data_IF_769671362123
#
_entry.id   IF_769671362123
#
_cell.length_a   1.000
_cell.length_b   1.000
_cell.length_c   1.000
_cell.angle_alpha   90.00
_cell.angle_beta   90.00
_cell.angle_gamma   90.00
#
_symmetry.space_group_name_H-M   'P 1'
#
loop_
_entity.id
_entity.type
_entity.pdbx_description
1 polymer ?
#
# COMPACT_ATOMS: atom_id res chain seq x y z
N UNK A 1 16.10 27.45 27.61
CA UNK A 1 16.56 26.96 25.66
C UNK A 1 15.32 26.79 24.99
N UNK A 2 15.24 27.35 23.92
CA UNK A 2 13.57 27.21 22.88
C UNK A 2 14.28 25.59 22.00
N UNK A 3 13.67 24.71 22.34
CA UNK A 3 14.02 23.57 21.16
C UNK A 3 13.15 23.63 20.18
N UNK A 4 13.56 24.38 19.12
CA UNK A 4 12.75 24.28 17.79
C UNK A 4 12.53 22.82 17.18
N UNK A 5 11.57 21.77 17.62
CA UNK A 5 11.33 20.70 16.76
C UNK A 5 11.06 20.82 15.61
N UNK A 6 12.34 20.85 15.24
CA UNK A 6 12.27 21.00 13.15
C UNK A 6 11.67 19.14 12.86
N UNK A 7 10.00 19.02 13.28
CA UNK A 7 9.51 17.73 12.82
C UNK A 7 9.84 17.83 11.08
N UNK A 8 10.25 17.12 10.60
CA UNK A 8 10.58 16.48 9.20
C UNK A 8 9.14 15.91 9.07
N UNK A 9 8.71 16.92 7.71
CA UNK A 9 7.55 16.03 7.37
C UNK A 9 7.25 15.05 6.70
N UNK A 10 8.24 14.34 6.23
CA UNK A 10 8.66 13.35 5.84
C UNK A 10 8.63 11.98 6.76
N UNK A 11 8.58 12.85 8.46
CA UNK A 11 8.14 11.56 9.25
C UNK A 11 6.93 11.24 9.58
N UNK A 12 5.65 12.43 8.85
CA UNK A 12 4.39 12.16 9.26
C UNK A 12 3.36 11.35 8.42
N UNK A 13 4.13 11.18 6.77
CA UNK A 13 4.14 10.56 5.70
C UNK A 13 3.88 8.80 6.34
N UNK A 14 5.05 8.45 6.97
CA UNK A 14 5.01 7.11 7.22
C UNK A 14 4.39 6.78 8.48
N UNK A 15 3.99 7.64 9.21
CA UNK A 15 2.82 7.12 10.46
C UNK A 15 1.74 7.15 10.45
N UNK A 16 1.19 7.82 8.98
CA UNK A 16 0.38 8.11 8.71
C UNK A 16 -0.35 6.84 7.63
N UNK A 17 0.95 6.46 6.85
CA UNK A 17 0.58 5.34 5.58
C UNK A 17 0.05 4.15 6.51
N UNK A 18 1.16 3.65 7.54
CA UNK A 18 0.61 2.52 8.81
C UNK A 18 -0.77 2.45 9.34
N UNK A 19 -1.68 3.74 9.82
CA UNK A 19 -2.58 3.53 10.33
C UNK A 19 -3.91 3.62 9.18
N UNK A 20 -3.41 4.01 7.98
CA UNK A 20 -4.90 4.03 7.18
C UNK A 20 -4.69 2.70 5.60
N UNK A 21 -3.69 1.76 6.03
CA UNK A 21 -3.96 0.47 5.22
C UNK A 21 -4.91 0.05 5.31
N UNK A 22 -6.49 -0.70 4.47
CA UNK A 22 -7.02 -1.50 5.22
C UNK A 22 -6.29 -2.80 5.13
N UNK A 23 -7.17 -3.37 6.45
CA UNK A 23 -6.87 -4.94 6.71
C UNK A 23 -6.66 -6.10 5.55
N UNK A 24 -7.43 -5.75 4.69
CA UNK A 24 -7.38 -6.69 3.37
C UNK A 24 -6.44 -6.81 2.76
N UNK A 25 -5.71 -5.20 2.50
CA UNK A 25 -4.57 -5.63 2.11
C UNK A 25 -3.23 -5.85 2.09
N UNK A 26 -3.32 -5.78 3.65
CA UNK A 26 -2.21 -6.02 4.31
C UNK A 26 -2.18 -8.04 4.02
N UNK A 27 -3.35 -8.57 4.56
CA UNK A 27 -3.22 -9.61 3.75
C UNK A 27 -2.89 -10.07 2.64
N UNK A 28 -2.94 -9.12 1.44
CA UNK A 28 -3.08 -9.50 0.14
C UNK A 28 -1.54 -9.67 0.00
N UNK A 29 -1.04 -8.65 0.90
CA UNK A 29 0.33 -7.97 0.87
C UNK A 29 1.28 -9.41 0.97
N UNK A 30 0.75 -9.78 2.49
CA UNK A 30 1.49 -10.98 2.55
C UNK A 30 1.40 -12.38 1.50
N UNK A 31 0.22 -12.14 0.53
CA UNK A 31 0.26 -13.59 -0.63
C UNK A 31 1.01 -13.08 -1.60
N UNK A 32 1.51 -11.99 -1.96
CA UNK A 32 1.93 -11.41 -2.88
C UNK A 32 3.75 -12.27 -2.77
N UNK A 33 4.48 -12.37 -3.70
CA UNK A 33 5.54 -12.72 -3.56
C UNK A 33 6.65 -11.71 -4.40
N UNK A 34 5.93 -11.09 -5.66
CA UNK A 34 6.89 -10.19 -6.48
C UNK A 34 7.94 -9.30 -6.17
N UNK A 35 6.92 -8.80 -4.49
CA UNK A 35 7.75 -7.40 -3.60
C UNK A 35 8.07 -8.22 -1.99
N UNK A 36 8.34 -9.09 -1.94
CA UNK A 36 8.67 -9.55 -0.34
C UNK A 36 8.99 -8.24 0.68
N UNK A 37 9.74 -7.11 0.06
CA UNK A 37 9.82 -6.75 1.23
C UNK A 37 9.53 -5.34 0.82
N UNK A 38 8.21 -4.94 2.02
CA UNK A 38 6.81 -4.35 2.49
C UNK A 38 7.43 -2.44 2.07
N UNK A 39 8.68 -2.36 2.57
CA UNK A 39 9.51 -1.19 2.45
C UNK A 39 10.22 -0.52 1.16
N UNK A 40 10.35 -1.67 0.27
CA UNK A 40 10.94 -1.63 -0.97
C UNK A 40 9.98 -0.92 -1.86
N UNK A 41 9.65 0.35 -2.36
CA UNK A 41 8.76 1.55 -2.47
C UNK A 41 8.97 1.37 -4.10
N UNK A 42 10.47 1.05 -4.48
CA UNK A 42 10.70 0.78 -6.14
C UNK A 42 10.29 -0.11 -6.01
N UNK A 43 10.18 -1.17 -5.62
CA UNK A 43 9.43 -2.35 -6.48
C UNK A 43 7.87 -2.65 -6.56
N UNK A 44 7.74 -1.97 -5.23
CA UNK A 44 6.20 -1.74 -5.03
C UNK A 44 5.54 -0.80 -6.20
N UNK A 45 5.74 0.31 -6.34
CA UNK A 45 5.98 1.54 -7.56
C UNK A 45 5.95 0.95 -8.74
N UNK A 46 7.14 0.17 -9.33
CA UNK A 46 7.60 -0.47 -10.47
C UNK A 46 7.49 -1.66 -10.61
N UNK A 47 7.13 -2.78 -10.17
CA UNK A 47 6.81 -3.98 -10.76
C UNK A 47 5.80 -4.52 -11.07
N UNK A 48 5.48 -4.95 -12.10
CA UNK A 48 3.91 -5.05 -12.79
C UNK A 48 3.28 -6.50 -11.69
N UNK A 49 4.40 -7.42 -11.82
CA UNK A 49 3.62 -8.79 -11.30
C UNK A 49 3.19 -8.45 -9.81
N UNK A 50 3.82 -7.59 -8.63
CA UNK A 50 3.03 -7.25 -8.02
C UNK A 50 2.05 -6.10 -7.73
N UNK A 51 1.63 -5.64 -9.41
CA UNK A 51 0.72 -4.96 -9.14
C UNK A 51 -0.37 -5.99 -9.96
N UNK A 52 -0.13 -6.88 -10.86
CA UNK A 52 -1.08 -7.83 -10.64
C UNK A 52 -1.91 -8.87 -9.62
N UNK A 53 -1.14 -9.27 -8.60
CA UNK A 53 -0.96 -10.19 -7.91
C UNK A 53 -1.66 -9.62 -6.20
N UNK A 54 -1.57 -7.98 -6.16
CA UNK A 54 -2.10 -7.63 -5.42
C UNK A 54 -4.00 -7.21 -5.91
N UNK A 55 -4.06 -6.86 -7.26
CA UNK A 55 -5.24 -6.38 -7.86
C UNK A 55 -6.11 -7.80 -7.89
N UNK A 56 -5.56 -8.83 -7.71
CA UNK A 56 -6.32 -10.44 -8.02
C UNK A 56 -6.61 -10.66 -6.80
N UNK A 57 -5.54 -10.58 -5.48
CA UNK A 57 -5.91 -10.68 -4.46
C UNK A 57 -7.22 -9.91 -3.98
N UNK A 58 -7.04 -8.44 -4.18
CA UNK A 58 -7.82 -7.57 -3.95
C UNK A 58 -9.34 -7.49 -4.63
N UNK A 59 -9.26 -7.83 -5.65
CA UNK A 59 -10.35 -7.51 -6.03
C UNK A 59 -11.11 -9.60 -6.58
N UNK A 60 -10.31 -10.18 -6.92
CA UNK A 60 -11.06 -11.62 -7.04
C UNK A 60 -10.33 -11.49 -8.35
N UNK A 61 -10.57 -12.86 -8.93
CA UNK A 61 -10.38 -13.24 -10.35
C UNK A 61 -11.23 -14.10 -11.20
N UNK A 62 -11.89 -14.23 -11.97
CA UNK A 62 -12.98 -15.02 -13.11
C UNK A 62 -13.99 -15.66 -11.91
N UNK A 63 -14.88 -14.55 -11.39
CA UNK A 63 -16.04 -14.61 -10.71
C UNK A 63 -15.79 -15.01 -9.09
N UNK A 64 -14.67 -15.17 -8.66
CA UNK A 64 -14.25 -15.04 -7.33
C UNK A 64 -14.16 -13.75 -6.40
N UNK A 65 -15.06 -13.59 -5.50
CA UNK A 65 -14.74 -12.32 -4.55
C UNK A 65 -13.26 -11.83 -4.18
N UNK A 66 -12.63 -11.04 -4.54
CA UNK A 66 -11.52 -10.94 -3.78
C UNK A 66 -11.90 -10.73 -2.32
N UNK A 67 -10.59 -10.25 -1.83
CA UNK A 67 -10.30 -9.70 -0.09
C UNK A 67 -10.90 -8.39 0.53
N UNK A 68 -10.87 -7.57 -0.52
CA UNK A 68 -11.02 -6.26 -0.26
C UNK A 68 -12.79 -5.62 -1.25
N UNK A 69 -13.07 -5.06 -0.52
CA UNK A 69 -14.47 -4.06 -0.64
C UNK A 69 -13.84 -2.98 -2.08
N UNK A 70 -14.73 -2.16 -2.89
CA UNK A 70 -14.34 -1.50 -3.76
C UNK A 70 -13.85 -0.36 -3.37
N UNK A 71 -14.61 0.25 -1.80
CA UNK A 71 -14.00 1.45 -1.09
C UNK A 71 -12.67 0.97 -0.51
N UNK A 72 -12.18 -0.05 0.05
CA UNK A 72 -10.97 -0.46 0.64
C UNK A 72 -10.02 -0.39 -1.19
N UNK A 73 -9.98 -1.16 -1.81
CA UNK A 73 -9.63 -0.88 -3.27
C UNK A 73 -9.16 0.06 -3.87
N UNK A 74 -10.10 1.54 -3.25
CA UNK A 74 -9.72 2.99 -3.95
C UNK A 74 -8.50 3.04 -2.50
N UNK A 75 -9.30 3.41 -1.44
CA UNK A 75 -8.28 3.55 -0.48
C UNK A 75 -6.62 3.07 -0.58
N UNK A 76 -6.46 1.77 -0.95
CA UNK A 76 -5.53 1.09 -1.10
C UNK A 76 -4.99 2.24 -2.69
N UNK A 77 -5.32 2.06 -3.58
CA UNK A 77 -4.75 2.87 -4.71
C UNK A 77 -4.11 4.15 -4.54
N UNK A 78 -5.25 5.01 -3.73
CA UNK A 78 -4.57 6.13 -2.95
C UNK A 78 -3.02 6.46 -2.47
N UNK A 79 -3.22 5.67 -1.05
CA UNK A 79 -2.25 4.83 -0.50
C UNK A 79 -1.28 5.02 -1.71
N UNK A 80 -1.06 3.79 -2.29
CA UNK A 80 0.24 3.21 -3.23
C UNK A 80 0.73 4.68 -4.07
N UNK A 81 -0.43 5.30 -4.44
CA UNK A 81 -0.30 6.79 -5.73
C UNK A 81 0.47 7.93 -4.61
N UNK A 82 0.23 7.99 -3.89
CA UNK A 82 0.68 8.98 -2.71
C UNK A 82 2.16 8.28 -2.17
N UNK A 83 2.65 7.31 -1.96
CA UNK A 83 3.83 6.28 -1.62
C UNK A 83 4.91 6.80 -2.92
N UNK A 84 3.97 6.26 -4.31
CA UNK A 84 5.25 6.42 -5.39
C UNK A 84 5.28 7.83 -5.77
N UNK A 85 4.76 8.77 -5.37
CA UNK A 85 4.63 10.37 -5.77
C UNK A 85 3.77 10.59 -6.77
N UNK A 86 2.77 9.40 -7.30
CA UNK A 86 2.01 10.54 -8.09
C UNK A 86 0.80 10.91 -8.14
#
# INVERSE_FOLDING_TARGET
MKFSLAVSLTALVAAVVAQQVPPCVDVCFRKQQACPDEWDLKCLCEDEQFHIEMTQCMRGDYGESGECSEEDQFIARILLDAACGA
#
